data_IF_355415438684
#
_entry.id   IF_355415438684
#
_cell.length_a   1.000
_cell.length_b   1.000
_cell.length_c   1.000
_cell.angle_alpha   90.00
_cell.angle_beta   90.00
_cell.angle_gamma   90.00
#
_symmetry.space_group_name_H-M   'P 1'
#
loop_
_entity.id
_entity.type
_entity.pdbx_description
1 polymer ?
#
# COMPACT_ATOMS: atom_id res chain seq x y z
N UNK A 1 -11.70 5.24 -15.34
CA UNK A 1 -11.16 4.53 -13.84
C UNK A 1 -10.28 3.36 -14.02
N UNK A 2 -8.87 3.68 -13.90
CA UNK A 2 -7.80 2.92 -14.50
C UNK A 2 -7.48 1.66 -13.50
N UNK A 3 -8.46 0.42 -13.73
CA UNK A 3 -7.64 -0.70 -13.22
C UNK A 3 -6.30 -0.47 -12.40
N UNK A 4 -5.40 -0.95 -11.28
CA UNK A 4 -4.65 -0.55 -10.94
C UNK A 4 -3.87 -1.89 -11.55
N UNK A 5 -2.51 -1.71 -11.62
CA UNK A 5 -1.53 -2.74 -12.31
C UNK A 5 -1.81 -4.07 -11.40
N UNK A 6 -2.37 -5.17 -11.93
CA UNK A 6 -1.67 -6.52 -11.55
C UNK A 6 -0.74 -6.94 -10.76
N UNK A 7 -0.47 -6.89 -9.79
CA UNK A 7 1.14 -7.74 -9.41
C UNK A 7 0.31 -8.80 -8.89
N UNK A 8 1.10 -9.96 -9.33
CA UNK A 8 1.17 -11.23 -9.67
C UNK A 8 1.60 -11.73 -8.11
N UNK A 9 2.21 -11.15 -7.53
CA UNK A 9 2.96 -11.26 -5.91
C UNK A 9 2.12 -9.98 -5.03
N UNK A 10 1.39 -10.33 -4.00
CA UNK A 10 1.36 -9.89 -3.00
C UNK A 10 2.40 -9.03 -1.92
N UNK A 11 3.88 -9.45 -2.43
CA UNK A 11 4.85 -9.00 -1.69
C UNK A 11 5.16 -7.04 -2.82
N UNK A 12 5.22 -7.92 -4.07
CA UNK A 12 5.60 -6.72 -5.30
C UNK A 12 3.96 -5.57 -4.92
N UNK A 13 2.93 -5.94 -4.45
CA UNK A 13 2.00 -5.05 -4.23
C UNK A 13 2.42 -4.44 -2.90
N UNK A 14 2.64 -4.84 -1.99
CA UNK A 14 2.80 -4.42 -0.76
C UNK A 14 4.06 -3.36 -0.65
N UNK A 15 5.21 -3.80 -1.18
CA UNK A 15 6.43 -2.88 -1.82
C UNK A 15 6.10 -1.78 -2.35
N UNK A 16 5.60 -1.99 -3.52
CA UNK A 16 5.38 -0.70 -4.34
C UNK A 16 4.10 0.31 -3.68
N UNK A 17 3.23 -0.24 -3.17
CA UNK A 17 2.10 0.12 -2.29
C UNK A 17 2.41 1.34 -1.17
N UNK A 18 4.02 1.00 -0.39
CA UNK A 18 4.65 1.90 0.53
C UNK A 18 5.41 2.63 0.21
N UNK A 19 6.58 2.23 -1.09
CA UNK A 19 7.81 2.59 -1.87
C UNK A 19 7.13 3.37 -2.49
N UNK A 20 5.55 3.82 -3.37
CA UNK A 20 5.27 4.88 -4.11
C UNK A 20 4.96 6.20 -3.14
N UNK A 21 4.14 6.34 -1.78
CA UNK A 21 3.66 7.36 -0.91
C UNK A 21 5.36 7.88 -0.44
N UNK A 22 5.87 6.89 -0.12
CA UNK A 22 7.25 7.48 0.74
C UNK A 22 8.02 7.70 -0.32
N UNK A 23 8.00 7.84 -1.63
CA UNK A 23 8.67 8.68 -2.57
C UNK A 23 8.14 9.71 -3.34
N UNK A 24 6.65 10.30 -2.76
CA UNK A 24 5.78 11.20 -3.06
C UNK A 24 6.18 11.79 -1.84
N UNK A 25 6.40 11.91 -0.57
CA UNK A 25 6.80 12.55 0.63
C UNK A 25 7.97 12.63 0.23
N UNK A 26 8.80 11.95 0.12
CA UNK A 26 10.17 12.31 -0.42
C UNK A 26 10.23 13.94 -1.57
N UNK A 27 9.63 13.37 -2.40
CA UNK A 27 9.71 14.15 -3.68
C UNK A 27 9.27 15.87 -3.14
N UNK A 28 7.94 15.78 -2.27
CA UNK A 28 7.61 17.20 -1.65
C UNK A 28 8.54 17.41 -0.91
N UNK A 29 9.44 16.84 0.25
CA UNK A 29 10.34 17.52 0.97
C UNK A 29 11.49 18.00 0.22
N UNK A 30 12.24 17.24 -0.50
CA UNK A 30 13.41 17.78 -1.30
C UNK A 30 12.52 19.18 -2.14
N UNK A 31 11.82 19.12 -2.54
CA UNK A 31 11.05 20.67 -2.99
C UNK A 31 11.09 21.63 -2.14
N UNK A 32 10.79 21.04 -0.82
CA UNK A 32 10.51 21.95 0.15
C UNK A 32 12.11 22.92 0.65
N UNK A 33 12.85 21.54 1.03
CA UNK A 33 14.29 21.73 1.44
C UNK A 33 14.92 22.69 0.07
N UNK A 34 14.97 22.72 -1.22
CA UNK A 34 15.09 23.41 -2.33
C UNK A 34 14.60 24.64 -2.02
N UNK A 35 14.03 25.04 -1.78
CA UNK A 35 12.67 26.41 -1.50
C UNK A 35 13.07 26.90 -0.16
N UNK A 36 13.45 26.47 0.88
CA UNK A 36 13.80 26.63 2.48
C UNK A 36 15.22 26.86 2.35
N UNK A 37 16.20 26.40 1.38
CA UNK A 37 17.99 26.32 1.27
C UNK A 37 17.99 27.88 -0.02
N UNK A 38 16.88 28.06 -0.54
CA UNK A 38 17.54 29.55 -1.33
C UNK A 38 16.63 30.33 -0.38
N UNK A 39 15.78 30.57 0.30
CA UNK A 39 15.44 31.71 0.62
C UNK A 39 16.51 32.57 1.95
N UNK A 40 16.94 30.81 2.93
CA UNK A 40 18.08 31.11 3.72
C UNK A 40 19.24 31.69 3.17
N UNK A 41 19.34 31.11 1.74
CA UNK A 41 20.93 31.74 1.07
C UNK A 41 20.38 32.98 1.13
N UNK A 42 19.30 33.57 0.30
CA UNK A 42 19.23 34.91 -0.11
C UNK A 42 19.14 35.96 0.95
N UNK A 43 18.58 35.62 2.05
CA UNK A 43 18.66 36.55 3.40
C UNK A 43 20.00 36.47 3.85
N UNK A 44 20.49 35.29 4.33
CA UNK A 44 22.24 35.27 4.35
C UNK A 44 23.02 36.23 3.78
N UNK A 45 22.77 36.37 2.68
CA UNK A 45 23.37 37.37 1.10
C UNK A 45 23.32 38.49 1.30
N UNK A 46 21.47 38.99 1.38
CA UNK A 46 21.54 40.44 2.02
C UNK A 46 21.93 40.93 3.04
N UNK A 47 22.07 40.20 3.88
CA UNK A 47 22.72 40.75 5.53
C UNK A 47 23.97 40.83 5.29
N UNK A 48 24.88 39.92 4.52
CA UNK A 48 26.09 40.65 3.72
C UNK A 48 26.29 41.45 3.10
N UNK A 49 25.64 41.67 1.87
CA UNK A 49 25.85 42.40 1.18
C UNK A 49 25.68 44.39 2.20
N UNK A 50 24.47 44.44 2.81
CA UNK A 50 23.86 45.48 3.53
C UNK A 50 25.22 45.85 3.99
N UNK A 51 25.88 44.52 5.09
CA UNK A 51 27.27 44.91 6.32
C UNK A 51 28.63 45.43 5.19
N UNK A 52 28.59 44.81 4.23
CA UNK A 52 29.29 45.42 2.68
C UNK A 52 29.31 46.88 2.55
N UNK A 53 28.32 47.11 2.33
CA UNK A 53 27.42 48.68 1.74
C UNK A 53 27.65 49.68 2.59
N UNK A 54 27.57 49.33 4.54
CA UNK A 54 27.32 50.00 5.61
C UNK A 54 28.90 50.57 5.60
N UNK A 55 29.34 49.31 5.71
CA UNK A 55 31.23 49.42 6.57
C UNK A 55 31.64 50.98 4.62
N UNK A 56 31.08 50.66 3.52
CA UNK A 56 31.62 51.46 2.60
C UNK A 56 30.74 52.90 3.20
N UNK A 57 29.69 52.91 3.44
CA UNK A 57 29.13 54.01 3.69
C UNK A 57 29.75 55.25 4.81
N UNK A 58 30.34 54.40 5.87
CA UNK A 58 31.13 54.88 7.18
C UNK A 58 31.92 55.75 6.57
N UNK A 59 32.52 55.47 5.02
CA UNK A 59 33.82 56.07 4.64
C UNK A 59 33.23 56.97 3.81
N UNK A 60 32.30 57.47 3.46
CA UNK A 60 32.00 58.56 2.54
C UNK A 60 31.73 59.72 3.31
N UNK A 61 33.13 60.45 3.66
CA UNK A 61 32.96 62.13 3.86
C UNK A 61 32.85 63.08 2.97
N UNK A 62 32.84 64.32 3.75
CA UNK A 62 32.22 65.38 2.90
C UNK A 62 34.13 65.92 3.27
N UNK A 63 34.61 66.54 2.02
CA UNK A 63 36.04 66.79 1.89
C UNK A 63 35.53 68.10 1.29
N UNK A 64 35.65 69.73 1.97
CA UNK A 64 35.50 70.78 1.11
C UNK A 64 34.20 71.06 -0.01
N UNK A 65 32.89 70.44 0.95
CA UNK A 65 31.89 70.85 -0.11
C UNK A 65 31.48 69.45 -1.02
N UNK A 66 32.84 69.17 -1.27
CA UNK A 66 32.52 67.76 -1.95
C UNK A 66 32.20 66.48 -1.61
N UNK A 67 31.37 65.47 -1.97
CA UNK A 67 31.26 64.33 -1.21
C UNK A 67 32.75 63.44 -1.68
N UNK A 68 33.55 62.71 -0.90
CA UNK A 68 34.66 62.02 -1.16
C UNK A 68 34.68 60.60 -0.99
N UNK A 69 34.67 59.50 -1.73
CA UNK A 69 35.13 58.46 -1.11
C UNK A 69 36.58 57.92 -0.93
N UNK A 70 37.19 57.82 0.28
CA UNK A 70 38.15 57.04 0.35
C UNK A 70 38.01 55.55 0.75
N UNK A 71 38.05 54.82 -0.17
CA UNK A 71 37.53 53.29 -0.34
C UNK A 71 39.09 53.24 -0.40
N UNK A 72 40.41 53.05 0.44
CA UNK A 72 41.48 51.97 0.36
C UNK A 72 41.31 50.42 -0.33
N UNK A 73 41.90 50.90 -1.94
CA UNK A 73 42.02 49.36 -2.45
C UNK A 73 42.22 47.98 -1.85
N UNK A 74 42.65 47.85 -0.33
CA UNK A 74 43.02 46.85 0.31
C UNK A 74 41.87 46.24 0.40
N UNK A 75 40.66 47.55 0.59
CA UNK A 75 39.75 46.19 1.20
C UNK A 75 38.69 45.59 0.48
N UNK A 76 39.42 45.75 -0.70
CA UNK A 76 38.52 44.63 -1.52
C UNK A 76 39.20 43.68 -1.41
N UNK A 77 40.24 43.26 -1.29
CA UNK A 77 41.32 42.15 -1.59
C UNK A 77 40.94 41.47 -0.47
N UNK A 78 40.79 41.58 1.00
CA UNK A 78 39.94 41.30 2.40
C UNK A 78 38.52 40.82 1.99
N UNK A 79 37.92 41.34 1.35
CA UNK A 79 36.30 41.41 0.96
C UNK A 79 36.42 40.50 -0.27
N UNK A 80 37.57 40.36 -1.52
CA UNK A 80 37.74 39.02 -2.07
C UNK A 80 37.88 37.73 -1.51
N UNK A 81 38.80 37.75 -0.52
CA UNK A 81 39.32 36.98 0.33
C UNK A 81 38.12 35.74 1.04
N UNK A 82 36.86 36.83 1.45
CA UNK A 82 35.50 36.29 2.36
C UNK A 82 34.64 35.89 1.73
N UNK A 83 34.44 36.86 0.25
CA UNK A 83 33.43 36.26 -0.30
C UNK A 83 33.98 35.85 -1.92
N UNK A 84 33.38 34.53 -2.06
CA UNK A 84 33.75 34.11 -3.52
C UNK A 84 33.66 34.96 -4.59
N UNK A 85 33.37 35.94 -4.41
CA UNK A 85 32.57 37.07 -5.63
C UNK A 85 33.27 38.26 -6.17
N UNK A 86 33.20 38.79 -7.21
CA UNK A 86 33.66 39.96 -7.20
C UNK A 86 32.64 41.30 -6.81
N UNK A 87 33.20 42.55 -6.20
CA UNK A 87 32.92 43.21 -5.88
C UNK A 87 32.67 44.34 -6.53
N UNK A 88 31.46 44.87 -6.84
CA UNK A 88 31.69 46.34 -7.65
C UNK A 88 30.76 47.52 -6.95
N UNK A 89 31.16 48.88 -6.53
CA UNK A 89 30.68 49.61 -5.90
C UNK A 89 30.57 50.91 -6.90
N UNK A 90 29.14 51.60 -6.63
CA UNK A 90 28.84 52.93 -6.95
C UNK A 90 28.34 53.88 -6.12
N UNK A 91 29.19 55.18 -6.02
CA UNK A 91 28.83 56.54 -4.96
C UNK A 91 28.12 57.42 -5.78
N UNK A 92 27.24 57.75 -5.90
CA UNK A 92 26.63 58.77 -6.47
C UNK A 92 26.28 59.95 -5.03
N UNK A 93 26.80 61.18 -5.32
CA UNK A 93 26.84 62.25 -4.17
C UNK A 93 25.09 62.88 -4.36
N UNK A 94 25.27 63.99 -3.85
CA UNK A 94 24.20 65.07 -3.39
C UNK A 94 22.81 65.08 -4.21
N UNK A 95 24.12 65.38 -5.38
CA UNK A 95 22.98 66.01 -6.60
C UNK A 95 23.19 65.15 -7.95
N UNK A 96 23.10 63.75 -7.62
CA UNK A 96 23.13 62.52 -8.59
C UNK A 96 24.60 62.53 -9.45
N UNK A 97 25.67 63.29 -8.94
CA UNK A 97 27.40 63.17 -9.42
C UNK A 97 27.38 62.22 -9.34
N UNK A 98 28.47 61.47 -10.12
CA UNK A 98 29.37 60.61 -10.34
C UNK A 98 30.45 60.92 -8.93
N UNK A 99 30.25 59.82 -7.74
CA UNK A 99 31.57 60.20 -7.07
C UNK A 99 32.96 59.66 -7.37
N UNK A 100 32.53 57.96 -6.99
CA UNK A 100 33.36 57.32 -7.17
C UNK A 100 32.89 55.62 -7.38
N UNK A 101 33.91 54.73 -7.56
CA UNK A 101 33.55 53.18 -7.85
C UNK A 101 33.27 52.78 -9.58
N UNK A 102 32.88 52.29 -10.06
CA UNK A 102 31.83 51.70 -11.26
C UNK A 102 30.67 53.23 -12.04
N UNK A 103 31.17 53.75 -12.75
CA UNK A 103 29.55 54.83 -13.37
C UNK A 103 28.96 53.88 -13.90
N UNK A 104 29.03 52.95 -14.70
CA UNK A 104 28.25 52.13 -15.53
C UNK A 104 27.57 50.99 -14.83
N UNK A 105 27.47 51.25 -13.42
CA UNK A 105 26.76 50.03 -12.41
C UNK A 105 25.60 50.29 -12.65
N UNK A 106 24.43 49.46 -13.11
CA UNK A 106 23.13 49.52 -13.30
C UNK A 106 22.32 50.28 -12.09
N UNK A 107 21.34 51.41 -12.33
CA UNK A 107 20.66 52.06 -11.45
C UNK A 107 19.88 51.40 -10.78
N UNK A 108 19.41 51.67 -9.69
CA UNK A 108 18.12 51.43 -8.77
C UNK A 108 16.99 51.83 -9.52
N UNK A 109 16.20 50.53 -9.67
CA UNK A 109 15.32 50.43 -10.36
C UNK A 109 14.12 51.27 -9.68
N UNK A 110 13.26 52.18 -11.11
CA UNK A 110 11.98 52.83 -10.71
C UNK A 110 10.39 51.96 -9.43
N UNK A 111 10.97 50.86 -9.67
CA UNK A 111 9.47 49.91 -8.98
C UNK A 111 9.89 48.95 -8.08
N UNK A 112 11.31 49.39 -7.88
CA UNK A 112 12.40 48.67 -6.84
C UNK A 112 11.38 48.98 -5.27
N UNK A 113 11.12 48.23 -4.30
CA UNK A 113 10.45 47.88 -3.02
C UNK A 113 11.78 48.24 -1.79
N UNK A 114 11.49 49.30 -0.80
CA UNK A 114 12.50 48.72 0.23
C UNK A 114 12.25 47.77 0.97
N UNK A 115 13.50 47.43 1.30
CA UNK A 115 13.41 46.11 1.92
C UNK A 115 12.84 46.33 3.34
N UNK A 116 12.10 45.56 3.84
CA UNK A 116 11.36 45.72 5.11
C UNK A 116 11.60 45.17 6.22
N UNK A 117 13.04 44.26 6.10
CA UNK A 117 13.69 43.43 7.02
C UNK A 117 15.24 44.17 7.62
N UNK A 118 15.26 45.28 7.33
CA UNK A 118 16.09 46.09 7.92
C UNK A 118 15.87 47.56 7.93
N UNK A 119 16.06 48.38 9.59
CA UNK A 119 15.63 49.73 9.54
C UNK A 119 16.17 50.57 8.42
N UNK A 120 17.79 50.26 7.84
CA UNK A 120 18.43 51.27 6.86
C UNK A 120 17.58 51.50 5.60
N UNK A 121 17.65 52.40 4.67
CA UNK A 121 16.85 52.66 3.82
C UNK A 121 17.68 51.90 2.49
N UNK A 122 17.70 50.44 2.58
CA UNK A 122 18.05 49.71 1.79
C UNK A 122 17.07 48.72 0.96
N UNK A 123 18.06 49.21 -0.55
CA UNK A 123 17.01 48.14 -1.20
C UNK A 123 17.98 47.30 -2.25
N UNK A 124 17.04 46.13 -2.88
CA UNK A 124 18.24 44.71 -3.03
C UNK A 124 17.25 44.68 -4.52
N UNK A 125 18.27 44.65 -5.45
CA UNK A 125 17.40 44.22 -6.75
C UNK A 125 18.94 43.54 -7.94
N UNK A 126 18.24 42.80 -8.48
CA UNK A 126 19.27 41.68 -9.48
C UNK A 126 19.37 42.62 -10.93
N UNK A 127 20.20 42.88 -11.28
CA UNK A 127 21.00 43.23 -12.53
C UNK A 127 21.81 42.72 -13.13
N UNK A 128 21.99 42.29 -14.73
CA UNK A 128 23.12 41.89 -15.68
C UNK A 128 24.22 42.91 -15.61
N UNK A 129 25.63 42.48 -15.20
CA UNK A 129 26.62 43.82 -15.39
C UNK A 129 27.91 43.21 -15.79
N UNK A 130 28.49 43.63 -16.82
CA UNK A 130 29.70 42.73 -17.69
C UNK A 130 28.97 40.82 -18.06
N UNK A 131 28.22 40.91 -18.19
CA UNK A 131 27.50 39.66 -18.72
C UNK A 131 27.21 38.52 -17.50
N UNK A 132 27.67 38.85 -16.01
CA UNK A 132 27.49 38.32 -14.98
C UNK A 132 25.97 38.69 -14.46
N UNK A 133 25.41 37.59 -13.64
CA UNK A 133 24.04 38.29 -13.03
C UNK A 133 24.95 38.56 -11.34
N UNK A 134 24.29 40.21 -11.13
CA UNK A 134 24.62 40.51 -9.89
C UNK A 134 23.87 41.25 -9.08
N UNK A 135 24.02 40.81 -7.74
CA UNK A 135 23.05 41.37 -6.67
C UNK A 135 23.20 42.41 -6.47
N UNK A 136 23.15 43.70 -5.91
CA UNK A 136 23.35 45.22 -5.75
C UNK A 136 22.50 45.58 -4.88
N UNK A 137 22.72 45.63 -3.52
CA UNK A 137 22.31 46.53 -2.49
C UNK A 137 22.55 47.92 -2.55
N UNK A 138 21.52 48.75 -3.09
CA UNK A 138 21.70 50.63 -2.68
C UNK A 138 21.40 50.91 -1.50
N UNK A 139 22.14 51.80 -0.69
CA UNK A 139 21.78 52.32 0.55
C UNK A 139 21.57 53.73 0.53
N UNK A 140 20.70 54.75 1.09
CA UNK A 140 20.75 55.76 1.07
C UNK A 140 21.25 56.24 2.39
N UNK A 141 22.75 57.02 2.13
CA UNK A 141 23.08 57.74 3.33
C UNK A 141 22.81 58.58 4.01
N UNK A 142 22.33 59.69 4.29
CA UNK A 142 22.40 61.08 4.77
C UNK A 142 23.52 61.26 5.13
N UNK A 143 24.16 62.33 4.90
CA UNK A 143 25.73 62.96 5.07
C UNK A 143 25.45 64.38 4.80
N UNK A 144 26.24 64.79 6.06
CA UNK A 144 26.21 66.14 6.90
C UNK A 144 27.22 66.91 7.29
N UNK A 145 27.59 67.83 6.68
CA UNK A 145 29.02 68.63 7.09
C UNK A 145 28.01 70.25 7.60
N UNK A 146 29.09 70.81 7.89
CA UNK A 146 28.66 72.70 8.39
C UNK A 146 28.44 73.19 6.99
N UNK A 147 28.68 73.05 6.34
CA UNK A 147 27.76 74.02 5.07
C UNK A 147 26.74 72.74 3.91
N UNK A 148 26.44 71.26 3.99
CA UNK A 148 26.14 71.30 3.29
C UNK A 148 24.92 69.88 3.64
N UNK A 149 23.76 69.21 3.40
CA UNK A 149 22.77 68.48 3.79
C UNK A 149 22.47 67.59 2.57
N UNK A 150 22.35 66.64 2.48
CA UNK A 150 21.70 65.38 1.38
C UNK A 150 22.20 64.15 1.46
N UNK A 151 21.32 63.94 0.67
CA UNK A 151 21.87 62.32 0.53
C UNK A 151 22.47 61.64 -0.29
N UNK A 152 23.55 60.84 0.29
CA UNK A 152 24.37 60.30 -1.09
C UNK A 152 23.12 58.80 -1.32
N UNK A 153 23.88 58.41 -2.92
CA UNK A 153 23.72 57.04 -2.70
C UNK A 153 24.57 55.98 -3.29
N UNK A 154 24.67 54.63 -2.08
CA UNK A 154 25.85 54.12 -2.00
C UNK A 154 24.91 52.66 -2.86
N UNK A 155 25.97 52.00 -3.80
CA UNK A 155 25.67 51.10 -4.39
C UNK A 155 26.60 50.26 -4.72
N UNK A 156 26.79 49.15 -4.00
CA UNK A 156 27.41 47.49 -3.79
C UNK A 156 26.79 46.62 -4.16
N UNK A 157 27.31 46.05 -5.60
CA UNK A 157 26.90 44.71 -6.03
C UNK A 157 28.14 43.61 -5.99
N UNK A 158 27.83 42.20 -5.69
CA UNK A 158 28.57 41.13 -5.95
C UNK A 158 27.81 40.19 -6.66
N UNK A 159 29.17 39.46 -7.56
CA UNK A 159 28.68 38.67 -8.61
C UNK A 159 28.26 37.23 -8.07
N UNK A 160 27.27 36.59 -8.33
CA UNK A 160 26.21 35.32 -8.09
C UNK A 160 27.18 34.13 -8.45
N UNK A 161 27.90 34.48 -9.26
CA UNK A 161 28.76 33.32 -9.87
C UNK A 161 29.46 32.01 -8.83
N UNK A 162 30.07 32.44 -8.13
CA UNK A 162 31.07 31.74 -7.24
C UNK A 162 30.47 30.88 -6.35
N UNK A 163 28.93 31.62 -6.03
CA UNK A 163 27.77 31.13 -4.98
C UNK A 163 27.26 30.14 -5.71
N UNK A 164 27.19 30.18 -6.96
CA UNK A 164 26.24 28.63 -7.46
C UNK A 164 26.81 27.38 -7.43
N UNK A 165 28.13 27.33 -7.30
CA UNK A 165 29.06 26.30 -7.13
C UNK A 165 28.85 25.69 -5.42
N UNK A 166 28.76 26.49 -4.38
CA UNK A 166 28.67 26.37 -2.97
C UNK A 166 27.20 25.90 -2.71
N UNK A 167 25.97 26.63 -3.09
CA UNK A 167 24.50 26.27 -3.26
C UNK A 167 24.35 24.81 -4.09
N UNK A 168 25.03 24.00 -4.94
CA UNK A 168 24.91 22.78 -5.96
C UNK A 168 25.44 22.33 -4.97
N UNK A 169 26.40 22.50 -4.17
CA UNK A 169 27.18 21.44 -3.03
C UNK A 169 26.30 21.11 -1.95
N UNK A 170 25.65 22.23 -1.66
CA UNK A 170 24.66 22.33 -0.52
C UNK A 170 23.11 20.99 -0.59
N UNK A 171 22.74 21.76 -2.00
CA UNK A 171 22.21 20.89 -2.92
C UNK A 171 21.92 18.90 -2.50
N UNK A 172 23.55 18.80 -3.51
CA UNK A 172 23.98 17.68 -3.45
C UNK A 172 24.31 16.69 -2.36
N UNK A 173 24.46 17.71 -1.54
CA UNK A 173 24.85 17.04 -0.14
C UNK A 173 23.81 16.47 0.61
N UNK A 174 22.38 17.59 0.73
CA UNK A 174 20.83 17.47 1.11
C UNK A 174 20.55 16.12 0.53
N UNK A 175 20.66 16.38 -1.32
CA UNK A 175 19.87 15.02 -1.90
C UNK A 175 20.47 13.55 -1.13
N UNK A 176 21.28 13.65 -1.22
CA UNK A 176 22.38 12.37 -1.05
C UNK A 176 21.99 11.67 0.48
N UNK A 177 21.71 12.72 1.51
CA UNK A 177 21.69 12.51 2.80
C UNK A 177 20.21 11.87 2.89
N UNK A 178 19.04 12.80 1.96
CA UNK A 178 17.65 12.16 1.99
C UNK A 178 17.37 10.94 1.05
N UNK A 179 18.23 10.58 0.09
CA UNK A 179 18.58 9.38 -0.26
C UNK A 179 18.63 8.45 0.13
N UNK A 180 19.83 8.57 1.02
CA UNK A 180 20.36 7.56 2.04
C UNK A 180 19.11 6.86 3.23
N UNK A 181 18.49 8.01 3.49
CA UNK A 181 17.22 7.78 4.09
C UNK A 181 15.95 6.91 3.56
N UNK A 182 15.42 7.43 2.34
CA UNK A 182 14.55 6.55 1.67
C UNK A 182 15.43 4.95 1.49
N UNK A 183 16.92 4.82 1.23
CA UNK A 183 17.16 3.78 0.83
C UNK A 183 17.16 2.55 2.51
N UNK A 184 17.17 3.06 3.72
CA UNK A 184 17.38 2.67 4.56
C UNK A 184 16.06 2.36 5.19
N UNK A 185 15.36 3.02 4.65
CA UNK A 185 13.25 2.97 5.07
C UNK A 185 12.67 1.90 4.00
N UNK A 186 13.46 2.19 2.83
CA UNK A 186 13.33 0.84 2.12
C UNK A 186 13.72 -0.42 2.17
N UNK A 187 14.83 -0.64 3.11
CA UNK A 187 15.35 -1.62 3.28
C UNK A 187 14.58 -2.07 4.46
N UNK A 188 14.51 -1.46 5.66
CA UNK A 188 13.03 -1.89 6.75
C UNK A 188 12.22 -2.05 6.63
N UNK A 189 11.44 -1.46 5.31
CA UNK A 189 10.14 -2.08 4.50
C UNK A 189 10.20 -3.17 3.95
N UNK A 190 11.40 -3.85 3.55
CA UNK A 190 11.58 -4.93 2.89
C UNK A 190 11.90 -6.14 3.76
N UNK A 191 12.41 -5.79 4.64
CA UNK A 191 12.31 -7.13 5.60
C UNK A 191 11.83 -7.01 6.41
N UNK A 192 10.51 -5.59 7.13
CA UNK A 192 9.37 -5.91 7.74
C UNK A 192 8.56 -6.63 7.13
N UNK A 193 8.43 -6.74 5.69
CA UNK A 193 7.13 -7.55 4.50
C UNK A 193 8.13 -8.63 4.47
N UNK A 194 8.99 -9.08 4.78
CA UNK A 194 9.38 -10.56 4.45
C UNK A 194 9.43 -11.28 6.28
N UNK A 195 9.44 -10.60 6.81
CA UNK A 195 9.10 -11.11 8.59
C UNK A 195 7.64 -11.11 9.11
N UNK A 196 6.52 -10.34 8.21
CA UNK A 196 5.24 -10.25 8.19
C UNK A 196 4.97 -11.79 7.28
N UNK A 197 5.26 -11.75 6.50
CA UNK A 197 4.64 -12.91 5.51
C UNK A 197 5.14 -14.34 5.51
N UNK A 198 6.20 -14.54 6.55
CA UNK A 198 7.39 -15.41 7.01
C UNK A 198 6.31 -16.66 7.49
N UNK A 199 5.14 -16.22 8.56
CA UNK A 199 4.09 -17.20 9.22
C UNK A 199 3.41 -18.01 8.05
N UNK A 200 2.97 -16.99 7.02
CA UNK A 200 2.23 -17.61 5.84
C UNK A 200 2.60 -18.80 5.14
N UNK A 201 4.31 -18.25 4.37
CA UNK A 201 4.81 -19.10 4.02
C UNK A 201 4.68 -20.77 4.86
N UNK A 202 5.15 -20.36 6.38
CA UNK A 202 5.37 -21.64 7.09
C UNK A 202 3.56 -22.29 6.84
N UNK A 203 2.55 -21.73 7.30
CA UNK A 203 1.31 -22.39 6.18
C UNK A 203 1.75 -23.28 5.54
N UNK A 204 1.61 -22.43 4.31
CA UNK A 204 1.52 -23.16 3.21
C UNK A 204 2.41 -24.45 3.16
N UNK A 205 3.80 -24.59 4.01
CA UNK A 205 4.43 -25.53 4.00
C UNK A 205 4.03 -26.63 4.45
N UNK A 206 3.41 -26.20 6.02
CA UNK A 206 2.73 -27.22 6.79
C UNK A 206 1.75 -27.74 6.07
N UNK A 207 1.02 -27.38 5.15
CA UNK A 207 -0.43 -27.87 4.44
C UNK A 207 0.39 -28.85 3.29
N UNK A 208 1.21 -28.26 2.24
CA UNK A 208 1.55 -29.09 1.48
C UNK A 208 2.71 -30.52 1.95
N UNK A 209 3.38 -30.40 2.94
CA UNK A 209 4.10 -31.60 3.43
C UNK A 209 3.19 -32.58 4.34
N UNK A 210 1.60 -32.64 4.57
CA UNK A 210 0.61 -33.02 5.46
C UNK A 210 0.27 -34.17 4.04
N UNK A 211 0.18 -35.58 4.48
CA UNK A 211 -0.25 -36.67 3.99
C UNK A 211 -1.93 -36.06 3.74
N UNK A 212 -2.10 -36.61 2.30
CA UNK A 212 -4.09 -36.03 1.92
C UNK A 212 -5.32 -36.95 2.86
N UNK A 213 -4.68 -37.86 3.49
CA UNK A 213 -5.54 -38.66 4.83
C UNK A 213 -4.89 -37.75 6.03
N UNK A 214 -4.14 -37.17 6.17
CA UNK A 214 -3.66 -36.56 7.88
C UNK A 214 -4.49 -35.06 7.96
N UNK A 215 -5.92 -35.28 8.35
CA UNK A 215 -7.03 -33.75 8.96
C UNK A 215 -6.74 -33.57 9.75
N UNK A 216 -5.57 -33.67 10.78
CA UNK A 216 -5.80 -33.22 12.32
C UNK A 216 -5.85 -31.68 11.91
N UNK A 217 -6.38 -30.93 13.09
CA UNK A 217 -6.35 -29.44 13.11
C UNK A 217 -5.05 -29.19 13.38
N UNK A 218 -4.86 -27.58 12.66
CA UNK A 218 -3.91 -26.68 12.85
C UNK A 218 -3.84 -26.01 13.95
N UNK A 219 -2.86 -25.88 14.92
CA UNK A 219 -2.56 -24.99 16.18
C UNK A 219 -3.09 -23.69 16.01
N UNK A 220 -3.76 -23.08 16.42
CA UNK A 220 -4.10 -21.97 15.90
C UNK A 220 -3.17 -20.70 17.18
N UNK A 221 -2.56 -20.84 18.09
CA UNK A 221 -1.60 -20.09 19.21
C UNK A 221 -0.13 -20.34 18.13
N UNK A 222 0.06 -21.01 17.22
CA UNK A 222 1.20 -20.57 16.20
C UNK A 222 0.82 -20.26 15.16
N UNK A 223 -0.33 -19.49 15.00
CA UNK A 223 -0.41 -17.85 14.04
C UNK A 223 -0.27 -16.90 14.84
N UNK A 224 0.61 -15.47 13.80
CA UNK A 224 -0.04 -14.78 13.84
C UNK A 224 -2.05 -13.96 14.00
N UNK A 225 -2.15 -13.37 14.85
CA UNK A 225 -3.73 -12.96 15.00
C UNK A 225 -4.56 -12.79 13.99
N UNK A 226 -4.37 -12.68 12.72
CA UNK A 226 -4.46 -12.09 11.05
C UNK A 226 -5.20 -13.13 10.70
N UNK A 227 -3.92 -14.37 10.94
CA UNK A 227 -4.32 -15.14 10.30
C UNK A 227 -4.93 -16.32 10.95
N UNK A 228 -5.34 -16.03 12.07
CA UNK A 228 -5.94 -16.99 13.02
C UNK A 228 -7.40 -17.76 12.15
N UNK A 229 -8.43 -16.40 11.67
CA UNK A 229 -9.86 -16.72 10.85
C UNK A 229 -9.56 -17.45 9.94
N UNK A 230 -8.45 -17.91 8.90
CA UNK A 230 -8.15 -18.87 8.27
C UNK A 230 -7.70 -19.93 8.71
N UNK A 231 -6.80 -20.06 9.86
CA UNK A 231 -6.60 -22.06 9.83
C UNK A 231 -8.27 -21.80 10.81
N UNK A 232 -9.00 -20.88 11.27
CA UNK A 232 -10.39 -21.42 11.88
C UNK A 232 -10.86 -22.40 10.96
N UNK A 233 -11.24 -21.47 9.63
CA UNK A 233 -12.20 -21.59 8.55
C UNK A 233 -11.71 -23.17 8.15
N UNK A 234 -9.97 -23.33 8.10
CA UNK A 234 -9.31 -24.76 7.42
C UNK A 234 -9.36 -25.67 8.18
N UNK A 235 -9.54 -25.43 9.40
CA UNK A 235 -10.37 -26.52 10.45
C UNK A 235 -11.51 -26.80 10.09
N UNK A 236 -12.46 -26.02 10.20
CA UNK A 236 -13.96 -26.38 9.93
C UNK A 236 -14.33 -27.09 8.90
N UNK A 237 -13.67 -26.95 7.66
CA UNK A 237 -13.77 -27.62 6.46
C UNK A 237 -13.05 -28.89 7.07
N UNK A 238 -11.94 -29.34 7.30
CA UNK A 238 -11.23 -30.37 7.50
C UNK A 238 -12.30 -30.63 8.28
N UNK A 239 -13.40 -30.90 9.53
CA UNK A 239 -13.89 -31.60 10.32
C UNK A 239 -15.20 -31.39 9.70
N UNK A 240 -15.36 -31.12 8.80
CA UNK A 240 -16.56 -31.47 8.07
C UNK A 240 -16.10 -32.68 6.82
N UNK A 241 -15.15 -32.23 6.29
CA UNK A 241 -14.50 -33.41 5.58
C UNK A 241 -14.34 -35.30 6.03
N UNK A 242 -13.51 -34.92 7.42
CA UNK A 242 -13.92 -35.82 8.41
C UNK A 242 -15.17 -36.59 8.51
N UNK A 243 -16.28 -35.56 9.05
CA UNK A 243 -17.49 -36.02 9.18
C UNK A 243 -18.02 -36.80 7.93
N UNK A 244 -17.89 -36.45 6.90
CA UNK A 244 -18.09 -37.09 4.98
C UNK A 244 -17.42 -38.56 5.51
N UNK A 245 -16.04 -38.83 5.08
CA UNK A 245 -15.17 -39.68 5.31
C UNK A 245 -15.92 -40.53 6.52
N UNK A 246 -15.92 -40.44 7.42
CA UNK A 246 -16.64 -41.45 8.46
C UNK A 246 -18.08 -41.82 8.03
N UNK A 247 -18.85 -41.40 7.83
CA UNK A 247 -20.05 -41.64 6.95
C UNK A 247 -20.29 -42.59 5.85
N UNK A 248 -19.20 -41.85 4.98
CA UNK A 248 -18.89 -42.87 3.87
C UNK A 248 -18.35 -44.21 4.35
N UNK A 249 -17.57 -44.53 5.10
CA UNK A 249 -16.87 -45.78 6.00
C UNK A 249 -17.72 -46.57 6.38
N UNK A 250 -18.93 -45.85 7.31
CA UNK A 250 -20.03 -46.40 8.03
C UNK A 250 -21.30 -47.10 6.98
N UNK A 251 -21.30 -46.68 6.27
CA UNK A 251 -22.10 -46.54 5.12
C UNK A 251 -21.62 -47.66 4.37
N UNK A 252 -20.60 -47.96 3.97
CA UNK A 252 -19.90 -48.91 2.88
C UNK A 252 -19.87 -50.37 3.65
N UNK A 253 -19.48 -50.29 5.41
CA UNK A 253 -19.71 -51.37 6.35
C UNK A 253 -20.60 -51.93 6.55
N UNK A 254 -21.77 -50.70 7.06
CA UNK A 254 -23.37 -51.46 7.10
C UNK A 254 -23.66 -52.13 5.71
N UNK A 255 -23.46 -51.59 4.54
CA UNK A 255 -24.09 -52.29 3.12
C UNK A 255 -23.59 -53.67 2.87
N UNK A 256 -21.97 -53.59 2.84
CA UNK A 256 -21.56 -54.46 3.13
C UNK A 256 -21.93 -55.97 3.63
N UNK A 257 -22.05 -55.56 5.12
CA UNK A 257 -22.78 -56.36 6.33
C UNK A 257 -24.13 -56.98 5.54
N UNK A 258 -25.20 -55.78 4.95
CA UNK A 258 -26.83 -56.25 4.96
C UNK A 258 -26.62 -56.96 3.57
N UNK A 259 -25.87 -56.76 3.08
CA UNK A 259 -25.73 -57.56 1.12
C UNK A 259 -25.01 -59.19 1.84
N UNK A 260 -24.49 -59.35 2.70
CA UNK A 260 -23.24 -60.28 2.92
C UNK A 260 -24.58 -61.44 3.29
N UNK A 261 -25.56 -60.95 4.31
CA UNK A 261 -26.67 -62.18 4.84
C UNK A 261 -27.26 -62.59 3.68
N UNK A 262 -27.95 -61.89 3.03
CA UNK A 262 -29.34 -62.19 1.82
C UNK A 262 -28.19 -63.33 0.54
N UNK A 263 -26.70 -62.71 0.45
CA UNK A 263 -25.97 -63.69 -0.43
C UNK A 263 -25.32 -65.13 0.00
N UNK A 264 -25.41 -64.98 1.26
CA UNK A 264 -25.03 -66.47 1.92
C UNK A 264 -26.25 -67.35 2.02
N UNK A 265 -27.79 -66.91 2.17
CA UNK A 265 -28.78 -67.59 1.99
C UNK A 265 -29.05 -68.32 0.73
N UNK A 266 -29.13 -67.35 -0.23
CA UNK A 266 -29.06 -67.47 -1.29
C UNK A 266 -28.18 -68.27 -1.92
N UNK A 267 -26.95 -68.37 -1.46
CA UNK A 267 -25.90 -69.48 -1.83
C UNK A 267 -26.39 -70.77 -0.79
N UNK A 268 -26.66 -70.93 0.24
CA UNK A 268 -27.37 -72.13 0.90
C UNK A 268 -28.19 -72.95 0.03
N UNK A 269 -29.05 -71.86 -0.04
CA UNK A 269 -30.55 -72.04 -0.93
C UNK A 269 -30.21 -72.90 -2.27
N UNK A 270 -28.98 -72.50 -3.06
CA UNK A 270 -28.85 -73.13 -4.08
C UNK A 270 -28.13 -74.14 -4.24
N UNK A 271 -27.27 -74.28 -3.21
CA UNK A 271 -26.19 -75.78 -2.79
C UNK A 271 -27.34 -76.41 -2.83
N UNK A 272 -28.16 -76.17 -1.80
CA UNK A 272 -29.27 -77.52 -1.33
C UNK A 272 -30.19 -77.59 -2.78
N UNK A 273 -30.58 -76.63 -3.42
CA UNK A 273 -31.55 -77.32 -4.68
C UNK A 273 -30.46 -78.02 -5.50
N UNK A 274 -29.68 -77.47 -6.13
CA UNK A 274 -28.65 -78.58 -6.30
C UNK A 274 -28.47 -80.21 -5.53
N UNK A 275 -28.65 -80.23 -4.71
CA UNK A 275 -28.29 -81.95 -3.95
C UNK A 275 -29.88 -82.67 -3.90
N UNK A 276 -30.95 -81.67 -4.58
CA UNK A 276 -32.69 -82.20 -4.81
C UNK A 276 -32.55 -83.30 -5.65
N UNK A 277 -33.43 -84.06 -5.03
CA UNK A 277 -33.89 -85.58 -6.29
C UNK A 277 -35.86 -85.19 -6.58
N UNK A 278 -36.09 -84.82 -5.59
CA UNK A 278 -37.46 -84.46 -5.75
C UNK A 278 -37.80 -83.14 -6.55
N UNK A 279 -38.39 -83.58 -7.67
CA UNK A 279 -39.08 -81.95 -8.52
C UNK A 279 -39.87 -81.45 -8.28
N UNK A 280 -40.67 -81.72 -7.24
CA UNK A 280 -41.34 -80.74 -6.41
C UNK A 280 -40.95 -79.93 -5.37
N UNK A 281 -39.86 -80.60 -4.54
CA UNK A 281 -39.23 -80.01 -3.45
C UNK A 281 -38.27 -78.72 -3.94
N UNK A 282 -37.43 -79.19 -5.43
CA UNK A 282 -36.30 -78.62 -6.21
C UNK A 282 -37.80 -77.08 -6.40
N UNK A 283 -38.68 -77.39 -7.27
CA UNK A 283 -39.70 -76.02 -7.33
C UNK A 283 -40.07 -75.18 -6.44
N UNK A 284 -39.87 -75.95 -5.33
CA UNK A 284 -39.95 -75.13 -3.99
C UNK A 284 -39.06 -74.20 -3.68
N UNK A 285 -37.90 -74.96 -3.69
CA UNK A 285 -36.40 -74.62 -3.42
C UNK A 285 -35.91 -73.42 -4.38
N UNK A 286 -36.48 -73.37 -5.80
CA UNK A 286 -36.64 -72.32 -6.58
C UNK A 286 -36.82 -71.27 -6.54
N UNK A 287 -38.36 -71.88 -5.82
CA UNK A 287 -39.32 -70.42 -5.65
C UNK A 287 -38.44 -69.67 -4.33
N UNK A 288 -37.88 -70.54 -3.55
CA UNK A 288 -37.25 -69.67 -2.21
C UNK A 288 -35.73 -68.71 -2.77
N UNK A 289 -35.41 -69.41 -3.66
CA UNK A 289 -34.16 -68.26 -4.25
C UNK A 289 -34.76 -67.17 -4.96
N UNK A 290 -35.69 -67.51 -5.85
CA UNK A 290 -36.70 -66.08 -6.36
C UNK A 290 -36.86 -65.21 -5.15
N UNK A 291 -37.76 -65.90 -4.41
CA UNK A 291 -37.80 -64.31 -3.14
C UNK A 291 -36.89 -64.21 -2.18
N UNK A 292 -36.09 -64.88 -2.14
CA UNK A 292 -34.53 -64.19 -1.89
C UNK A 292 -34.16 -63.26 -2.65
N UNK A 293 -33.90 -63.24 -4.15
CA UNK A 293 -33.31 -62.36 -4.94
C UNK A 293 -34.19 -61.16 -5.16
N UNK A 294 -35.34 -61.43 -4.99
CA UNK A 294 -36.22 -60.31 -4.95
C UNK A 294 -35.92 -59.41 -3.51
N UNK A 295 -36.11 -60.01 -2.36
CA UNK A 295 -35.66 -59.48 -0.94
C UNK A 295 -34.59 -58.74 -1.47
N UNK A 296 -33.38 -59.41 -1.91
CA UNK A 296 -31.84 -58.48 -1.92
C UNK A 296 -31.63 -57.39 -3.26
N UNK A 297 -32.96 -57.49 -3.93
CA UNK A 297 -32.55 -56.58 -5.03
C UNK A 297 -33.25 -55.51 -4.09
N UNK A 298 -34.20 -55.08 -3.37
CA UNK A 298 -35.35 -54.38 -2.66
C UNK A 298 -34.15 -53.66 -1.83
N UNK A 299 -33.39 -54.76 -1.05
CA UNK A 299 -32.11 -54.03 -0.16
C UNK A 299 -30.96 -53.14 -0.89
N UNK A 300 -30.93 -53.99 -1.91
CA UNK A 300 -29.87 -52.48 -2.69
C UNK A 300 -30.54 -51.56 -3.00
N UNK A 301 -32.11 -51.52 -3.50
CA UNK A 301 -32.48 -50.16 -4.07
C UNK A 301 -32.95 -49.43 -2.83
N UNK A 302 -32.86 -49.94 -1.60
CA UNK A 302 -32.79 -49.07 -0.04
C UNK A 302 -31.58 -48.48 0.01
N UNK A 303 -30.44 -49.27 0.06
CA UNK A 303 -28.90 -48.73 0.13
C UNK A 303 -28.79 -47.67 -0.88
N UNK A 304 -28.88 -48.32 -2.10
CA UNK A 304 -29.00 -46.52 -2.93
C UNK A 304 -29.84 -45.34 -3.02
N UNK A 305 -30.95 -45.85 -2.56
CA UNK A 305 -32.08 -44.47 -2.31
C UNK A 305 -31.71 -43.32 -1.15
N UNK A 306 -30.98 -44.64 -0.10
CA UNK A 306 -30.17 -43.70 1.05
C UNK A 306 -28.93 -43.09 1.11
N UNK A 307 -28.21 -43.60 0.03
CA UNK A 307 -26.93 -42.93 -0.55
C UNK A 307 -27.06 -41.91 -1.47
N UNK A 308 -28.35 -41.85 -1.64
CA UNK A 308 -28.62 -40.75 -2.99
C UNK A 308 -29.00 -39.35 -1.71
N UNK A 309 -29.81 -39.72 -0.91
CA UNK A 309 -30.53 -38.86 0.14
C UNK A 309 -29.29 -38.31 0.58
N UNK A 310 -28.48 -39.01 1.19
CA UNK A 310 -27.20 -38.58 2.13
C UNK A 310 -25.97 -37.45 1.11
N UNK A 311 -26.10 -38.09 0.12
CA UNK A 311 -25.35 -36.80 -1.28
C UNK A 311 -25.76 -35.55 -1.41
N UNK A 312 -27.43 -35.95 -1.60
CA UNK A 312 -28.35 -34.57 -2.62
C UNK A 312 -28.36 -33.19 -1.56
N UNK A 313 -28.73 -34.25 -0.27
CA UNK A 313 -29.24 -33.71 1.06
C UNK A 313 -28.03 -31.96 1.52
N UNK A 314 -26.89 -32.26 0.53
CA UNK A 314 -26.19 -30.64 1.00
C UNK A 314 -25.72 -30.06 -0.29
N UNK A 315 -26.74 -30.12 -1.35
CA UNK A 315 -26.57 -29.23 -2.26
C UNK A 315 -28.22 -28.56 -2.86
N UNK A 316 -28.82 -29.13 -2.32
CA UNK A 316 -30.09 -28.59 -2.34
C UNK A 316 -30.70 -27.17 -1.55
N UNK A 317 -30.97 -25.98 -2.60
CA UNK A 317 -31.92 -24.83 -1.89
C UNK A 317 -33.17 -25.22 -1.06
N UNK A 318 -32.84 -25.35 -0.17
CA UNK A 318 -34.33 -25.09 1.02
C UNK A 318 -35.51 -24.74 0.51
N UNK A 319 -36.38 -25.24 0.01
CA UNK A 319 -37.62 -24.26 -0.15
C UNK A 319 -38.83 -24.48 0.63
N UNK A 320 -39.56 -23.22 0.87
CA UNK A 320 -41.21 -23.78 1.55
C UNK A 320 -41.96 -24.68 0.29
N UNK A 321 -42.12 -25.94 1.67
CA UNK A 321 -43.05 -26.77 0.79
C UNK A 321 -43.88 -26.95 1.94
N UNK A 322 -45.42 -26.71 1.18
CA UNK A 322 -46.50 -27.34 1.74
C UNK A 322 -47.13 -28.67 2.45
N UNK A 323 -46.70 -28.83 3.44
CA UNK A 323 -46.58 -29.94 4.30
C UNK A 323 -48.10 -30.79 3.59
N UNK A 324 -49.46 -29.87 3.85
CA UNK A 324 -50.70 -30.62 3.78
C UNK A 324 -51.09 -30.86 1.99
N UNK A 325 -50.19 -29.93 1.05
CA UNK A 325 -50.55 -30.20 -0.28
C UNK A 325 -49.48 -31.62 -0.44
N UNK A 326 -48.01 -31.79 0.08
CA UNK A 326 -47.01 -32.87 0.08
C UNK A 326 -48.10 -34.29 0.41
N UNK A 327 -48.51 -34.17 1.43
CA UNK A 327 -49.25 -35.30 2.37
C UNK A 327 -50.44 -36.20 1.73
N UNK A 328 -51.07 -34.73 0.78
CA UNK A 328 -52.11 -35.00 0.23
C UNK A 328 -51.96 -35.61 -1.38
N UNK A 329 -50.46 -35.27 -1.47
CA UNK A 329 -50.46 -36.29 -2.94
C UNK A 329 -50.18 -36.93 -2.60
N UNK A 330 -48.72 -37.53 -2.15
CA UNK A 330 -48.41 -39.20 -1.38
C UNK A 330 -49.84 -39.80 -1.13
N UNK A 331 -50.78 -39.39 -0.72
CA UNK A 331 -51.60 -39.97 0.10
C UNK A 331 -52.26 -40.83 -1.45
N UNK A 332 -52.63 -39.72 -1.89
CA UNK A 332 -53.02 -39.94 -3.15
C UNK A 332 -52.28 -41.28 -4.54
N UNK A 333 -51.05 -41.03 -4.48
CA UNK A 333 -50.52 -41.90 -4.86
C UNK A 333 -50.44 -42.93 -4.32
N UNK A 334 -50.61 -43.58 -3.31
CA UNK A 334 -50.31 -44.59 -2.29
C UNK A 334 -52.65 -45.31 -2.07
N UNK A 335 -52.97 -44.65 -2.40
CA UNK A 335 -54.53 -45.17 -2.35
C UNK A 335 -54.62 -46.34 -3.22
N UNK A 336 -53.96 -46.75 -4.88
CA UNK A 336 -54.18 -47.39 -5.36
C UNK A 336 -53.65 -48.94 -5.10
N UNK A 337 -52.37 -49.08 -3.96
CA UNK A 337 -51.94 -49.72 -3.33
C UNK A 337 -52.77 -50.39 -2.27
N UNK A 338 -53.35 -49.33 -1.65
CA UNK A 338 -53.87 -49.40 -0.21
C UNK A 338 -55.30 -50.26 -0.24
N UNK A 339 -56.15 -49.35 -1.57
CA UNK A 339 -57.24 -50.41 -1.78
C UNK A 339 -56.87 -52.16 -2.12
N UNK A 340 -55.73 -52.33 -3.10
CA UNK A 340 -55.07 -53.56 -3.83
C UNK A 340 -55.11 -54.53 -2.59
N UNK A 341 -54.73 -53.89 -0.79
CA UNK A 341 -54.51 -54.57 0.12
C UNK A 341 -55.44 -54.55 1.50
N UNK A 342 -56.53 -53.79 0.74
CA UNK A 342 -57.37 -53.56 1.32
C UNK A 342 -57.30 -52.95 2.73
N UNK A 343 -56.66 -51.87 2.58
CA UNK A 343 -56.26 -50.79 3.54
C UNK A 343 -56.96 -49.63 3.79
N UNK A 344 -57.71 -49.13 4.49
CA UNK A 344 -58.11 -48.33 4.38
C UNK A 344 -57.05 -46.67 5.24
N UNK A 345 -56.72 -45.95 4.12
CA UNK A 345 -56.30 -44.70 3.68
C UNK A 345 -56.59 -43.66 4.23
N UNK A 346 -56.72 -42.94 5.24
CA UNK A 346 -57.48 -41.53 5.08
C UNK A 346 -56.51 -40.57 5.29
N UNK A 347 -56.22 -39.20 5.18
CA UNK A 347 -55.63 -37.96 5.56
C UNK A 347 -56.76 -37.15 6.00
N UNK A 348 -56.53 -36.49 6.96
CA UNK A 348 -56.95 -35.37 8.14
C UNK A 348 -56.11 -34.41 8.14
N UNK A 349 -56.47 -32.84 7.75
CA UNK A 349 -55.35 -31.87 7.67
C UNK A 349 -56.21 -30.73 7.82
N UNK A 350 -56.19 -29.03 8.23
CA UNK A 350 -56.39 -28.13 8.72
C UNK A 350 -56.00 -27.19 6.85
N UNK A 351 -57.27 -26.53 6.52
CA UNK A 351 -57.09 -26.25 5.41
C UNK A 351 -56.10 -25.53 4.88
#
# INVERSE_FOLDING_TARGET
MNAPPRFDSLRAQLLAWLIFPLAILVAIDAVTVYHASIEAADLAYDRSLLASTRALSERVSIVNGKVVANVPYVALDSFETDTLGRIYYKVTGIEGDFVSGYDDLPPLPKNAQRSQAYPALVYFYQAVYRGEPVRIAALYQPVYDDTIRGIALIQVGESLEARRDLSRKILFDTLLREALLVLAAAILVWFAVRFALRPLMRLTGDVEARKPTDLADFDPSLVHREVRPLVAAMNGYMARLQALIAGQRRFIADASHQLRTPLTVLKTQAELALRETDPKAMRDMVGGIAGTTDATVHLANRLLSLARAEHGAAEGELQHVSLTGLARQVGLELAVEAVKKDIDLSFEGQR
#
